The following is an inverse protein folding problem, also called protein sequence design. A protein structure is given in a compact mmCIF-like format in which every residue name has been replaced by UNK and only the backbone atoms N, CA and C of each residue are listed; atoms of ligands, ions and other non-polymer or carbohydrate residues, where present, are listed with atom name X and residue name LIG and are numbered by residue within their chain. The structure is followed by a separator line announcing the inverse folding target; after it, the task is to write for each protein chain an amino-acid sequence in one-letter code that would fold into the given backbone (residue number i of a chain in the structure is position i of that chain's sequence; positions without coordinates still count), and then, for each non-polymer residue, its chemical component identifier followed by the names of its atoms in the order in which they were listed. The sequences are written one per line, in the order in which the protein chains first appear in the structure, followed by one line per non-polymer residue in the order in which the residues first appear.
data_IF_630870765928
#
_entry.id   IF_630870765928
#
_cell.length_a   1.000
_cell.length_b   1.000
_cell.length_c   1.000
_cell.angle_alpha   90.00
_cell.angle_beta   90.00
_cell.angle_gamma   90.00
#
_symmetry.space_group_name_H-M   'P 1'
#
loop_
_entity.id
_entity.type
_entity.pdbx_description
1 polymer ?
#
# COMPACT_ATOMS: atom_id res chain seq x y z
N UNK A 1 -5.55 12.02 -9.92
CA UNK A 1 -4.53 11.78 -8.72
C UNK A 1 -3.33 12.15 -8.00
N UNK A 2 -2.38 13.30 -8.67
CA UNK A 2 -1.14 14.14 -7.75
C UNK A 2 -1.91 15.41 -7.09
N UNK A 3 -3.49 15.71 -7.00
CA UNK A 3 -3.95 16.82 -6.33
C UNK A 3 -4.72 16.60 -5.24
N UNK A 4 -4.34 15.66 -4.56
CA UNK A 4 -4.85 15.31 -3.57
C UNK A 4 -3.77 15.68 -2.14
N UNK A 5 -2.48 15.54 -2.70
CA UNK A 5 -1.39 15.50 -1.85
C UNK A 5 -1.21 17.32 -1.16
N UNK A 6 -1.95 18.03 -1.76
CA UNK A 6 -2.43 20.14 -1.29
C UNK A 6 -3.47 19.71 -0.28
N UNK A 7 -3.60 19.02 0.87
CA UNK A 7 -4.57 18.78 1.64
C UNK A 7 -4.37 20.19 2.66
N UNK A 8 -3.64 21.08 2.47
CA UNK A 8 -3.92 22.53 2.45
C UNK A 8 -3.76 23.59 1.50
N UNK A 9 -4.58 23.21 0.84
CA UNK A 9 -5.38 24.51 -0.65
C UNK A 9 -6.15 25.52 0.49
N UNK A 10 -5.60 26.62 0.99
CA UNK A 10 -6.68 27.58 1.90
C UNK A 10 -7.47 28.70 0.72
N UNK A 11 -8.01 29.04 0.21
CA UNK A 11 -8.76 30.20 -0.17
C UNK A 11 -8.54 31.07 1.30
N UNK A 12 -8.58 32.32 1.07
CA UNK A 12 -7.93 33.65 2.22
C UNK A 12 -9.43 33.77 3.08
N UNK A 13 -10.29 33.16 3.06
CA UNK A 13 -11.69 33.59 3.92
C UNK A 13 -11.71 32.40 5.49
N UNK A 14 -10.90 31.19 4.89
CA UNK A 14 -10.73 29.83 6.31
C UNK A 14 -9.25 29.79 6.62
N UNK A 15 -8.46 30.44 7.93
CA UNK A 15 -6.90 30.33 8.22
C UNK A 15 -7.69 29.08 9.25
N UNK A 16 -7.54 27.71 9.00
CA UNK A 16 -7.68 26.33 9.29
C UNK A 16 -6.30 25.85 9.67
N UNK A 17 -5.62 26.21 10.81
CA UNK A 17 -4.29 26.02 11.17
C UNK A 17 -3.76 24.13 10.30
N UNK A 18 -3.09 24.71 9.32
CA UNK A 18 -2.86 23.06 8.76
C UNK A 18 -2.24 21.93 10.12
N UNK A 19 -3.59 21.13 10.36
CA UNK A 19 -3.19 20.69 11.41
C UNK A 19 -2.58 19.02 11.70
N UNK A 20 -2.22 18.36 12.58
CA UNK A 20 -1.52 17.36 12.19
C UNK A 20 -2.28 15.94 11.95
N UNK A 21 -3.75 16.40 11.71
CA UNK A 21 -4.83 15.72 11.04
C UNK A 21 -4.43 15.70 9.51
N UNK A 22 -4.24 16.68 8.67
CA UNK A 22 -4.00 16.80 6.89
C UNK A 22 -2.88 16.42 6.87
N UNK A 23 -1.62 16.42 7.71
CA UNK A 23 -0.50 15.75 7.42
C UNK A 23 -0.40 14.24 7.43
N UNK A 24 -1.23 13.44 8.36
CA UNK A 24 -1.37 11.99 8.46
C UNK A 24 -2.73 11.57 6.88
N UNK A 25 -3.16 12.72 6.59
CA UNK A 25 -4.35 12.26 5.46
C UNK A 25 -3.26 12.29 4.06
N UNK A 26 -2.54 13.24 4.02
CA UNK A 26 -1.77 13.34 2.79
C UNK A 26 -1.00 11.90 3.05
N UNK A 27 -0.38 11.69 4.12
CA UNK A 27 0.15 10.45 3.99
C UNK A 27 -0.49 8.67 3.35
N UNK A 28 -1.16 8.84 4.08
CA UNK A 28 -2.38 7.93 3.37
C UNK A 28 -2.78 8.03 2.56
N UNK A 29 -3.13 8.82 2.20
CA UNK A 29 -3.26 8.84 0.27
C UNK A 29 -1.95 8.95 -0.80
N UNK A 30 -0.42 9.19 0.02
CA UNK A 30 0.40 9.12 -0.79
C UNK A 30 1.13 7.49 -0.86
N UNK A 31 0.50 6.59 0.48
CA UNK A 31 0.69 5.34 0.16
C UNK A 31 -0.50 4.63 -0.90
N UNK A 32 -1.08 5.16 -0.53
CA UNK A 32 -2.71 4.32 -1.54
C UNK A 32 -2.07 4.19 -3.10
N UNK A 33 -1.85 5.60 -3.59
CA UNK A 33 -1.09 5.88 -4.52
C UNK A 33 -0.39 5.00 -5.13
N UNK A 34 0.44 4.82 -4.16
CA UNK A 34 1.97 4.39 -4.50
C UNK A 34 1.69 2.45 -4.55
N UNK A 35 0.93 1.89 -3.96
CA UNK A 35 0.25 0.92 -3.62
C UNK A 35 -0.53 0.25 -4.90
N UNK A 36 -1.35 1.39 -5.82
CA UNK A 36 -1.81 0.85 -6.64
C UNK A 36 -0.24 0.81 -7.94
N UNK A 37 0.48 1.51 -7.88
CA UNK A 37 1.70 1.22 -8.85
C UNK A 37 2.16 0.05 -8.86
N UNK A 38 2.61 -0.28 -7.61
CA UNK A 38 3.68 -1.82 -6.28
C UNK A 38 2.40 -3.07 -7.12
N UNK A 39 1.04 -2.80 -7.08
CA UNK A 39 0.07 -3.94 -7.55
C UNK A 39 0.58 -4.48 -8.80
N UNK A 40 0.25 -3.52 -9.73
CA UNK A 40 0.53 -3.67 -11.42
C UNK A 40 1.82 -4.60 -11.07
N UNK A 41 2.82 -3.99 -10.64
CA UNK A 41 4.32 -4.90 -11.06
C UNK A 41 3.81 -6.15 -10.52
N UNK A 42 3.37 -6.37 -8.87
CA UNK A 42 3.28 -7.20 -8.72
C UNK A 42 2.53 -8.41 -9.67
N UNK A 43 1.32 -8.49 -9.69
CA UNK A 43 0.39 -9.03 -11.20
C UNK A 43 0.92 -9.78 -11.79
N UNK A 44 2.18 -8.70 -12.45
CA UNK A 44 2.75 -8.94 -13.90
C UNK A 44 4.20 -9.92 -13.32
N UNK A 45 4.57 -10.21 -12.16
CA UNK A 45 5.36 -11.03 -11.63
C UNK A 45 4.60 -12.30 -11.52
N UNK A 46 3.57 -12.48 -10.46
CA UNK A 46 2.79 -13.20 -10.45
C UNK A 46 2.16 -14.43 -11.83
N UNK A 47 1.65 -13.69 -13.14
CA UNK A 47 1.62 -13.86 -14.15
C UNK A 47 2.90 -14.89 -14.76
N UNK A 48 3.73 -13.71 -14.51
CA UNK A 48 5.08 -15.10 -15.27
C UNK A 48 5.64 -16.29 -14.33
N UNK A 49 5.48 -15.79 -13.27
CA UNK A 49 5.51 -17.01 -12.17
C UNK A 49 4.25 -17.96 -12.30
N UNK A 50 3.05 -17.69 -12.79
CA UNK A 50 2.64 -19.02 -12.75
C UNK A 50 2.50 -19.57 -14.07
N UNK A 51 3.52 -18.83 -15.61
CA UNK A 51 3.65 -18.98 -16.50
C UNK A 51 4.40 -20.18 -16.46
N UNK A 52 5.86 -20.16 -15.61
CA UNK A 52 6.72 -20.99 -15.61
C UNK A 52 6.20 -22.46 -14.76
N UNK A 53 5.01 -21.83 -14.43
CA UNK A 53 4.64 -23.27 -13.18
C UNK A 53 3.57 -24.32 -14.34
N UNK A 54 3.32 -23.57 -15.09
CA UNK A 54 2.32 -24.21 -16.07
C UNK A 54 3.07 -25.48 -17.75
N UNK A 55 4.08 -24.14 -17.83
CA UNK A 55 4.83 -25.01 -18.35
C UNK A 55 5.56 -25.74 -18.40
N UNK A 56 6.33 -26.25 -17.49
CA UNK A 56 7.05 -27.27 -16.62
C UNK A 56 6.76 -28.80 -16.55
N UNK A 57 5.83 -29.02 -17.27
CA UNK A 57 5.18 -30.61 -18.18
C UNK A 57 6.35 -31.64 -18.04
N UNK A 58 6.72 -32.24 -16.49
CA UNK A 58 7.02 -33.57 -16.29
C UNK A 58 8.87 -33.82 -15.85
N UNK A 59 9.08 -32.35 -15.21
CA UNK A 59 10.49 -32.66 -14.29
C UNK A 59 10.33 -32.15 -13.04
N UNK A 60 10.37 -32.96 -12.23
CA UNK A 60 10.20 -32.71 -10.90
C UNK A 60 11.06 -32.08 -10.24
N UNK A 61 11.98 -31.41 -10.66
CA UNK A 61 13.37 -31.26 -10.26
C UNK A 61 13.00 -29.01 -10.70
N UNK A 62 12.40 -28.79 -12.23
CA UNK A 62 11.47 -27.94 -12.14
C UNK A 62 10.32 -27.40 -11.74
N UNK A 63 9.41 -28.98 -11.02
CA UNK A 63 8.76 -28.08 -10.07
C UNK A 63 9.00 -28.12 -8.47
N UNK A 64 10.33 -28.72 -7.99
CA UNK A 64 10.35 -28.19 -6.60
C UNK A 64 10.99 -26.27 -7.11
N UNK A 65 12.07 -26.38 -7.89
CA UNK A 65 12.63 -24.68 -8.13
C UNK A 65 11.43 -23.82 -8.68
N UNK A 66 9.94 -24.02 -9.05
CA UNK A 66 8.74 -23.72 -9.15
C UNK A 66 8.01 -23.01 -8.17
N UNK A 67 8.40 -24.24 -7.27
CA UNK A 67 7.36 -24.08 -5.93
C UNK A 67 8.29 -22.99 -4.87
N UNK A 68 9.42 -23.49 -5.18
CA UNK A 68 10.63 -22.34 -4.01
C UNK A 68 10.29 -20.88 -4.67
N UNK A 69 10.57 -20.88 -6.07
CA UNK A 69 10.27 -19.18 -6.29
C UNK A 69 8.73 -18.46 -5.73
N UNK A 70 8.18 -19.98 -6.13
CA UNK A 70 6.49 -19.22 -5.51
C UNK A 70 6.25 -18.80 -4.22
N UNK A 71 6.94 -19.62 -3.63
CA UNK A 71 6.66 -19.15 -2.60
C UNK A 71 7.71 -18.11 -2.10
N UNK A 72 8.71 -17.82 -2.71
CA UNK A 72 9.59 -16.36 -2.50
C UNK A 72 8.87 -15.15 -2.81
N UNK A 73 7.87 -15.04 -4.62
CA UNK A 73 7.39 -14.43 -4.71
C UNK A 73 6.00 -13.81 -3.43
N UNK A 74 5.44 -15.06 -3.17
CA UNK A 74 4.38 -14.81 -2.53
C UNK A 74 4.39 -14.25 -1.12
N UNK A 75 5.48 -14.19 0.03
CA UNK A 75 6.32 -13.88 1.11
C UNK A 75 6.17 -12.53 0.44
N UNK A 76 7.34 -12.01 -0.22
CA UNK A 76 6.93 -11.07 -0.78
C UNK A 76 5.90 -9.54 -0.63
N UNK A 77 4.46 -10.70 -1.56
CA UNK A 77 3.56 -9.72 -1.39
C UNK A 77 2.54 -9.84 -0.70
N UNK A 78 2.88 -10.97 0.11
CA UNK A 78 2.38 -10.63 1.60
C UNK A 78 2.66 -9.68 2.51
N UNK A 79 4.61 -9.30 2.37
CA UNK A 79 4.81 -8.27 3.08
C UNK A 79 4.11 -7.28 3.02
N UNK A 80 4.13 -6.63 1.62
CA UNK A 80 4.21 -5.51 0.95
C UNK A 80 2.37 -4.80 1.28
N UNK A 81 1.50 -6.06 1.64
CA UNK A 81 0.20 -5.70 1.78
C UNK A 81 0.04 -5.79 3.19
N UNK A 82 1.26 -6.51 4.05
CA UNK A 82 0.87 -6.17 5.54
C UNK A 82 1.46 -5.09 6.24
N UNK A 83 2.54 -4.78 5.46
CA UNK A 83 3.17 -3.24 5.93
C UNK A 83 2.05 -2.45 5.51
N UNK A 84 1.22 -2.05 4.08
CA UNK A 84 0.42 -1.56 3.85
C UNK A 84 -0.56 -1.38 4.91
N UNK A 85 -2.07 -2.36 4.97
CA UNK A 85 -2.39 -2.89 5.94
C UNK A 85 -2.37 -2.11 7.32
N UNK A 86 -1.11 -2.21 8.01
CA UNK A 86 -0.23 -1.45 9.02
C UNK A 86 -0.41 -0.43 9.22
N UNK A 87 -0.09 0.20 7.96
CA UNK A 87 0.05 1.74 9.02
C UNK A 87 -1.34 2.30 8.60
N UNK A 88 -2.16 1.98 7.34
CA UNK A 88 -3.78 1.97 6.83
C UNK A 88 -4.43 2.04 8.63
N UNK A 89 -4.28 0.98 9.75
CA UNK A 89 -4.42 0.36 10.97
C UNK A 89 -4.15 1.90 11.46
N UNK A 90 -2.68 2.14 11.65
CA UNK A 90 -2.32 2.75 12.58
C UNK A 90 -3.03 4.24 12.25
N UNK A 91 -3.24 4.65 11.10
CA UNK A 91 -3.69 5.98 10.99
C UNK A 91 -5.12 5.97 11.41
N UNK A 92 -5.98 4.91 10.99
CA UNK A 92 -7.26 4.66 11.22
C UNK A 92 -7.82 5.17 12.41
N UNK A 93 -6.86 4.40 13.21
CA UNK A 93 -6.82 4.50 14.53
C UNK A 93 -6.41 5.38 15.51
N UNK A 94 -5.63 6.14 14.50
CA UNK A 94 -5.37 7.39 15.52
C UNK A 94 -6.67 8.92 14.64
N UNK A 95 -7.11 8.63 14.14
CA UNK A 95 -8.09 9.29 13.27
C UNK A 95 -9.46 9.46 14.14
N UNK A 96 -9.74 8.42 14.50
CA UNK A 96 -10.99 8.45 15.32
C UNK A 96 -11.19 8.81 16.36
N UNK A 97 -12.75 9.76 16.02
CA UNK A 97 -13.05 11.14 17.09
C UNK A 97 -13.29 10.60 17.87
N UNK A 98 -13.07 9.55 18.94
CA UNK A 98 -12.93 9.55 20.26
C UNK A 98 -11.19 10.10 21.10
N UNK A 99 -10.59 9.81 20.44
CA UNK A 99 -8.94 10.63 20.83
C UNK A 99 -8.17 11.61 20.28
N UNK A 100 -9.00 12.56 19.82
CA UNK A 100 -8.65 14.16 19.30
C UNK A 100 -7.90 14.50 20.29
N UNK A 101 -6.53 14.24 20.76
CA UNK A 101 -5.74 15.05 22.07
C UNK A 101 -4.99 16.48 20.88
N UNK A 102 -5.22 16.63 20.31
CA UNK A 102 -4.36 17.12 19.43
C UNK A 102 -5.24 17.84 18.48
N UNK A 103 -5.77 19.60 18.60
CA UNK A 103 -6.61 19.99 18.27
C UNK A 103 -7.08 19.92 16.95
N UNK A 104 -8.54 19.98 16.90
CA UNK A 104 -9.27 20.37 16.17
C UNK A 104 -9.02 22.06 16.51
N UNK A 105 -9.37 22.80 15.40
CA UNK A 105 -10.11 22.73 14.05
C UNK A 105 -8.62 22.42 12.77
#
# INVERSE_FOLDING_TARGET
MWRTLIVCNSPPDFPEPCGFSHLILLAQNLINDLIVISTFLATAAFAYAGFILLTSGGNESAKNKAKEIFRKVLFGYLWILGAWLLVYTITSALLNPGFSILGAP
#
